data_IF_719433591188
#
_entry.id   IF_719433591188
#
_cell.length_a   1.000
_cell.length_b   1.000
_cell.length_c   1.000
_cell.angle_alpha   90.00
_cell.angle_beta   90.00
_cell.angle_gamma   90.00
#
_symmetry.space_group_name_H-M   'P 1'
#
loop_
_entity.id
_entity.type
_entity.pdbx_description
1 polymer ?
#
# COMPACT_ATOMS: atom_id res chain seq x y z
N UNK A 1 8.40 23.04 -29.88
CA UNK A 1 6.74 23.81 -30.22
C UNK A 1 6.38 23.47 -31.71
N UNK A 2 5.93 22.41 -32.09
CA UNK A 2 6.03 22.12 -33.45
C UNK A 2 4.97 22.73 -34.23
N UNK A 3 4.75 23.45 -35.18
CA UNK A 3 3.19 24.60 -35.68
C UNK A 3 2.43 23.66 -36.60
N UNK A 4 1.66 22.89 -35.83
CA UNK A 4 0.41 22.29 -36.78
C UNK A 4 -0.55 22.82 -35.92
N UNK A 5 -1.69 22.51 -36.92
CA UNK A 5 -3.08 22.57 -36.60
C UNK A 5 -3.93 21.33 -35.58
N UNK A 6 -4.33 21.40 -34.37
CA UNK A 6 -5.01 20.50 -33.48
C UNK A 6 -5.86 19.30 -34.24
N UNK A 7 -5.54 18.47 -34.29
CA UNK A 7 -6.91 17.14 -34.73
C UNK A 7 -8.32 17.68 -34.16
N UNK A 8 -8.99 17.83 -35.04
CA UNK A 8 -10.46 18.17 -34.93
C UNK A 8 -11.01 16.85 -34.44
N UNK A 9 -12.15 17.34 -33.50
CA UNK A 9 -12.87 16.32 -32.90
C UNK A 9 -13.67 15.60 -33.26
N UNK A 10 -14.23 14.46 -33.16
CA UNK A 10 -15.35 13.77 -34.42
C UNK A 10 -16.91 13.37 -33.34
N UNK A 11 -17.23 13.03 -33.96
CA UNK A 11 -18.73 11.70 -33.63
C UNK A 11 -18.95 10.54 -33.37
N UNK A 12 -18.38 10.14 -32.00
CA UNK A 12 -18.31 8.72 -31.65
C UNK A 12 -20.02 8.51 -31.49
N UNK A 13 -20.15 6.99 -32.33
CA UNK A 13 -21.34 6.76 -32.12
C UNK A 13 -21.93 5.56 -31.69
N UNK A 14 -20.56 5.21 -31.74
CA UNK A 14 -20.49 3.71 -30.72
C UNK A 14 -19.55 3.87 -29.44
N UNK A 15 -19.75 3.12 -28.35
CA UNK A 15 -18.84 2.83 -27.31
C UNK A 15 -17.94 1.22 -27.37
N UNK A 16 -17.22 1.51 -27.64
CA UNK A 16 -16.23 -0.14 -27.95
C UNK A 16 -15.49 -0.45 -26.53
N UNK A 17 -15.27 0.48 -25.31
CA UNK A 17 -14.54 0.07 -24.24
C UNK A 17 -14.84 1.26 -23.50
N UNK A 18 -15.59 1.03 -22.18
CA UNK A 18 -16.07 1.78 -21.22
C UNK A 18 -14.85 1.77 -20.40
N UNK A 19 -14.44 3.37 -19.75
CA UNK A 19 -12.95 3.40 -18.57
C UNK A 19 -13.31 2.19 -17.37
N UNK A 20 -12.01 1.70 -16.96
CA UNK A 20 -11.94 0.45 -15.99
C UNK A 20 -11.81 1.12 -14.69
N UNK A 21 -11.40 0.50 -13.80
CA UNK A 21 -11.33 0.54 -12.39
C UNK A 21 -10.26 2.10 -12.30
N UNK A 22 -10.12 3.27 -11.47
CA UNK A 22 -9.15 3.72 -11.35
C UNK A 22 -8.07 3.08 -9.99
N UNK A 23 -6.56 3.42 -11.18
CA UNK A 23 -5.65 2.78 -10.42
C UNK A 23 -4.97 2.76 -9.46
N UNK A 24 -5.17 4.40 -9.40
CA UNK A 24 -4.53 4.42 -7.78
C UNK A 24 -5.80 3.76 -6.52
N UNK A 25 -6.74 3.51 -6.97
CA UNK A 25 -7.47 2.85 -6.01
C UNK A 25 -6.83 1.12 -6.02
N UNK A 26 -7.01 0.81 -7.25
CA UNK A 26 -6.01 -1.01 -7.46
C UNK A 26 -5.20 -0.90 -6.19
N UNK A 27 -3.56 0.34 -6.70
CA UNK A 27 -2.83 -0.42 -5.54
C UNK A 27 -3.25 0.27 -4.12
N UNK A 28 -4.22 1.04 -3.77
CA UNK A 28 -4.77 0.84 -2.54
C UNK A 28 -5.43 -0.21 -2.11
N UNK A 29 -5.99 -1.15 -3.09
CA UNK A 29 -6.64 -2.37 -2.44
C UNK A 29 -5.09 -3.36 -2.68
N UNK A 30 -4.25 -3.26 -3.30
CA UNK A 30 -2.95 -4.30 -2.65
C UNK A 30 -2.30 -3.59 -1.96
N UNK A 31 -1.92 -2.19 -1.40
CA UNK A 31 -1.93 -2.33 -0.42
C UNK A 31 -2.28 -2.51 0.87
N UNK A 32 -3.11 -2.16 1.03
CA UNK A 32 -4.67 -3.15 2.42
C UNK A 32 -4.54 -4.55 2.23
N UNK A 33 -4.07 -5.13 1.20
CA UNK A 33 -4.47 -6.61 1.07
C UNK A 33 -2.52 -7.02 1.51
N UNK A 34 -1.45 -6.28 1.72
CA UNK A 34 0.14 -6.33 1.72
C UNK A 34 0.14 -6.32 3.30
N UNK A 35 -1.02 -5.49 3.81
CA UNK A 35 -0.35 -4.86 5.57
C UNK A 35 -1.36 -5.92 6.06
N UNK A 36 -2.48 -6.51 5.80
CA UNK A 36 -3.43 -7.57 6.27
C UNK A 36 -2.78 -8.97 6.19
N UNK A 37 -2.29 -9.62 5.07
CA UNK A 37 -1.76 -11.11 4.78
C UNK A 37 -0.26 -11.03 4.39
N UNK A 38 0.26 -10.09 3.71
CA UNK A 38 1.68 -9.93 3.39
C UNK A 38 1.18 -11.05 2.06
N UNK A 39 2.77 -10.88 1.77
CA UNK A 39 3.33 -11.44 0.14
C UNK A 39 4.64 -12.00 0.65
N UNK A 40 4.09 -13.31 1.31
CA UNK A 40 5.81 -14.50 2.12
C UNK A 40 6.24 -14.65 0.35
N UNK A 41 7.68 -14.94 0.53
CA UNK A 41 8.51 -16.06 -0.62
C UNK A 41 8.49 -17.00 -0.18
N UNK A 42 8.68 -17.77 -1.44
CA UNK A 42 9.11 -19.26 -1.16
C UNK A 42 10.39 -19.14 -1.28
N UNK A 43 11.61 -20.44 -0.63
CA UNK A 43 12.76 -20.72 -0.73
C UNK A 43 13.38 -20.22 -2.19
N UNK A 44 12.55 -20.52 -3.15
CA UNK A 44 13.42 -19.93 -4.45
C UNK A 44 13.22 -18.40 -5.01
N UNK A 45 12.77 -18.35 -3.99
CA UNK A 45 12.63 -16.46 -4.31
C UNK A 45 10.94 -16.00 -4.79
N UNK A 46 10.43 -17.03 -5.50
CA UNK A 46 9.07 -16.46 -5.88
C UNK A 46 7.88 -16.21 -5.18
N UNK A 47 7.03 -15.58 -5.23
CA UNK A 47 5.72 -15.42 -4.09
C UNK A 47 4.81 -16.69 -4.18
N UNK A 48 4.38 -16.81 -2.91
CA UNK A 48 3.66 -18.03 -2.50
C UNK A 48 2.50 -17.89 -3.77
N UNK A 49 2.10 -18.91 -4.17
CA UNK A 49 1.02 -18.50 -5.30
C UNK A 49 -0.39 -18.39 -4.91
N UNK A 50 -0.71 -19.14 -3.05
CA UNK A 50 -2.20 -18.70 -2.72
C UNK A 50 -2.02 -17.22 -2.78
N UNK A 51 -1.07 -16.48 -2.43
CA UNK A 51 -0.85 -14.76 -1.57
C UNK A 51 -1.38 -14.50 -2.77
N UNK A 52 -0.70 -14.61 -4.38
CA UNK A 52 -0.94 -14.45 -5.61
C UNK A 52 -2.38 -14.27 -6.05
N UNK A 53 -2.75 -15.58 -5.73
CA UNK A 53 -4.40 -15.46 -6.27
C UNK A 53 -5.25 -15.26 -5.54
N UNK A 54 -5.44 -14.82 -4.19
CA UNK A 54 -5.94 -14.03 -3.41
C UNK A 54 -5.77 -12.59 -3.68
N UNK A 55 -4.59 -12.18 -3.77
CA UNK A 55 -3.84 -10.46 -4.12
C UNK A 55 -4.86 -10.13 -5.42
N UNK A 56 -4.72 -10.96 -6.72
CA UNK A 56 -5.27 -10.89 -7.69
C UNK A 56 -7.17 -11.07 -7.47
N UNK A 57 -7.51 -11.82 -6.75
CA UNK A 57 -9.48 -11.76 -6.14
C UNK A 57 -9.41 -10.25 -5.80
N UNK A 58 -8.49 -9.72 -5.15
CA UNK A 58 -8.71 -8.73 -4.49
C UNK A 58 -8.85 -7.25 -5.33
N UNK A 59 -8.52 -7.61 -6.77
CA UNK A 59 -8.25 -6.40 -7.42
C UNK A 59 -9.48 -6.72 -8.35
N UNK A 60 -9.48 -5.40 -9.15
CA UNK A 60 -10.94 -5.46 -10.13
C UNK A 60 -10.28 -4.99 -11.71
N UNK A 61 -9.01 -4.67 -11.89
CA UNK A 61 -8.58 -4.08 -13.02
C UNK A 61 -8.63 -5.11 -14.08
N UNK A 62 -9.32 -5.10 -15.28
CA UNK A 62 -9.57 -6.22 -16.18
C UNK A 62 -7.86 -6.48 -16.74
N UNK A 63 -7.44 -8.06 -17.14
CA UNK A 63 -6.75 -8.57 -17.73
C UNK A 63 -6.31 -8.48 -19.11
N UNK A 64 -7.23 -8.44 -19.90
CA UNK A 64 -7.50 -8.12 -21.43
C UNK A 64 -6.83 -6.87 -21.96
N UNK A 65 -7.13 -5.87 -21.38
CA UNK A 65 -6.63 -4.73 -21.84
C UNK A 65 -5.64 -4.40 -21.53
N UNK A 66 -4.39 -4.95 -20.70
CA UNK A 66 -3.33 -4.55 -19.85
C UNK A 66 -2.52 -5.32 -20.79
N UNK A 67 -2.94 -6.51 -21.94
CA UNK A 67 -1.60 -6.90 -22.38
C UNK A 67 -1.15 -6.01 -23.90
N UNK A 68 -2.02 -4.89 -24.09
CA UNK A 68 -1.42 -4.20 -24.83
C UNK A 68 -0.07 -3.03 -24.54
N UNK A 69 -0.18 -3.23 -23.06
CA UNK A 69 1.07 -2.57 -22.50
C UNK A 69 2.38 -3.01 -22.45
N UNK A 70 2.52 -4.29 -23.08
CA UNK A 70 3.62 -5.51 -23.27
C UNK A 70 3.43 -5.65 -24.45
N UNK A 71 4.90 -5.96 -24.76
CA UNK A 71 5.61 -6.70 -26.08
C UNK A 71 5.17 -8.38 -25.74
N UNK A 72 4.86 -9.08 -26.78
CA UNK A 72 3.79 -10.23 -26.63
C UNK A 72 4.92 -11.49 -26.13
N UNK A 73 6.26 -11.32 -26.00
CA UNK A 73 7.68 -11.81 -25.66
C UNK A 73 7.26 -11.97 -24.01
N UNK A 74 6.88 -10.61 -23.47
CA UNK A 74 7.10 -9.69 -22.61
C UNK A 74 5.52 -10.78 -21.29
N UNK A 75 4.59 -11.14 -22.27
CA UNK A 75 3.50 -11.76 -21.76
C UNK A 75 3.66 -13.13 -21.26
N UNK A 76 4.36 -14.03 -22.14
CA UNK A 76 4.57 -15.35 -21.72
C UNK A 76 5.13 -16.06 -20.97
N UNK A 77 6.30 -15.03 -20.17
CA UNK A 77 7.59 -14.91 -19.66
C UNK A 77 7.01 -15.09 -17.66
N UNK A 78 5.61 -14.53 -17.46
CA UNK A 78 5.54 -14.25 -16.14
C UNK A 78 4.90 -15.19 -15.62
N UNK A 79 4.68 -15.86 -14.14
CA UNK A 79 3.49 -16.86 -13.55
C UNK A 79 2.71 -16.57 -13.18
N UNK A 80 2.20 -14.90 -13.30
CA UNK A 80 0.88 -14.49 -12.69
C UNK A 80 0.16 -13.91 -13.58
N UNK A 81 -0.82 -13.18 -13.17
CA UNK A 81 -1.90 -12.56 -13.56
C UNK A 81 -1.98 -11.42 -14.00
N UNK A 82 -1.72 -11.00 -15.35
CA UNK A 82 -0.69 -9.40 -15.46
C UNK A 82 -1.71 -8.24 -14.34
N UNK A 83 -2.54 -8.03 -14.04
CA UNK A 83 -3.00 -7.30 -13.13
C UNK A 83 -1.68 -7.18 -12.01
N UNK A 84 -1.77 -8.61 -11.17
CA UNK A 84 -0.98 -8.39 -10.02
C UNK A 84 0.67 -7.95 -10.48
N UNK A 85 0.95 -8.01 -11.55
CA UNK A 85 2.17 -8.06 -11.86
C UNK A 85 2.02 -6.30 -12.51
N UNK A 86 1.37 -5.55 -12.75
CA UNK A 86 1.32 -4.14 -13.11
C UNK A 86 1.06 -3.40 -11.57
N UNK A 87 0.44 -4.15 -10.85
CA UNK A 87 0.25 -3.51 -9.54
C UNK A 87 1.56 -3.57 -8.56
N UNK A 88 2.16 -5.17 -8.54
CA UNK A 88 3.29 -4.82 -7.88
C UNK A 88 4.75 -4.27 -8.70
N UNK A 89 4.69 -3.94 -10.35
CA UNK A 89 5.81 -3.20 -10.43
C UNK A 89 5.74 -1.89 -10.39
N UNK A 90 4.77 -1.45 -10.02
CA UNK A 90 4.05 0.36 -10.11
C UNK A 90 4.72 0.28 -8.09
N UNK A 91 4.07 -0.62 -7.34
CA UNK A 91 4.50 -0.45 -5.77
C UNK A 91 5.87 -0.25 -5.50
N UNK A 92 6.53 -1.85 -6.23
CA UNK A 92 8.31 -1.57 -6.13
C UNK A 92 8.55 -0.46 -7.15
N UNK A 93 8.13 0.23 -7.50
CA UNK A 93 8.67 1.87 -8.84
C UNK A 93 8.16 3.00 -7.37
N UNK A 94 7.27 3.25 -7.00
CA UNK A 94 7.28 3.91 -5.98
C UNK A 94 7.91 3.92 -4.47
N UNK A 95 9.00 2.89 -4.75
CA UNK A 95 8.88 2.65 -3.24
C UNK A 95 8.13 2.12 -1.98
N UNK A 96 7.20 2.02 -2.32
CA UNK A 96 6.07 1.79 -1.30
C UNK A 96 5.99 0.21 -0.65
N UNK A 97 6.21 -0.77 -1.58
CA UNK A 97 6.86 -2.23 -0.82
C UNK A 97 8.16 -2.37 -1.12
N UNK A 98 9.23 -2.89 -0.72
CA UNK A 98 10.53 -3.51 -0.60
C UNK A 98 9.79 -4.90 -0.90
N UNK A 99 10.92 -5.65 -1.08
CA UNK A 99 11.20 -7.40 -1.22
C UNK A 99 12.62 -7.12 0.16
N UNK A 100 12.51 -8.30 0.91
CA UNK A 100 12.87 -9.08 1.82
C UNK A 100 13.28 -10.70 1.64
N UNK A 101 14.37 -10.92 2.29
CA UNK A 101 14.73 -12.60 2.28
C UNK A 101 13.68 -13.28 2.03
N UNK A 102 12.61 -12.97 3.09
CA UNK A 102 11.46 -14.31 3.17
C UNK A 102 9.89 -13.51 2.67
N UNK A 103 9.71 -12.33 2.43
CA UNK A 103 8.67 -11.24 1.84
C UNK A 103 8.97 -9.99 1.52
N UNK A 104 7.86 -9.48 1.04
CA UNK A 104 7.21 -8.66 0.88
C UNK A 104 6.89 -7.33 1.70
N UNK A 105 7.52 -6.38 2.53
CA UNK A 105 6.81 -5.55 3.24
C UNK A 105 6.87 -4.47 2.90
N UNK A 106 5.63 -3.15 3.90
CA UNK A 106 5.50 -1.81 3.35
C UNK A 106 6.90 -1.00 3.51
N UNK A 107 6.66 0.07 3.22
CA UNK A 107 7.83 1.00 3.54
C UNK A 107 7.30 2.20 3.57
N UNK A 108 6.74 2.33 5.80
CA UNK A 108 6.12 3.15 6.11
C UNK A 108 6.02 4.20 5.64
N UNK A 109 7.11 4.86 5.92
CA UNK A 109 7.39 6.47 5.68
C UNK A 109 7.02 6.59 4.11
N UNK A 110 7.53 5.96 2.90
CA UNK A 110 6.92 6.20 1.38
C UNK A 110 5.21 6.12 1.89
N UNK A 111 4.52 4.79 2.33
CA UNK A 111 3.22 4.98 2.16
C UNK A 111 2.66 5.92 3.06
N UNK A 112 2.90 6.08 3.81
CA UNK A 112 2.62 7.55 4.65
C UNK A 112 2.61 8.71 4.01
N UNK A 113 3.62 9.46 3.25
CA UNK A 113 3.70 9.93 2.26
C UNK A 113 3.07 10.18 0.84
N UNK A 114 2.93 8.84 0.68
CA UNK A 114 2.13 8.75 -0.51
C UNK A 114 0.22 8.59 -0.26
N UNK A 115 0.09 7.94 1.37
CA UNK A 115 -1.31 8.26 1.35
C UNK A 115 -2.23 9.91 1.60
N UNK A 116 -1.59 10.69 1.88
CA UNK A 116 -1.27 12.20 2.12
C UNK A 116 -1.33 12.81 0.58
N UNK A 117 -0.67 12.55 -0.27
CA UNK A 117 -1.60 12.49 -2.25
C UNK A 117 -2.86 12.21 -2.64
N UNK A 118 -3.50 13.53 -3.21
CA UNK A 118 -4.55 13.49 -3.78
C UNK A 118 -5.06 12.31 -4.76
N UNK A 119 -6.01 11.72 -4.56
CA UNK A 119 -6.27 10.99 -6.01
C UNK A 119 -6.09 11.60 -7.66
N UNK A 120 -5.80 12.38 -7.46
CA UNK A 120 -5.40 13.56 -8.84
C UNK A 120 -4.11 13.21 -8.71
N UNK A 121 -2.80 13.83 -7.58
CA UNK A 121 -1.51 13.41 -7.51
C UNK A 121 -0.95 12.25 -7.60
N UNK A 122 -1.78 11.14 -7.11
CA UNK A 122 -1.06 9.66 -7.15
C UNK A 122 -1.40 9.39 -8.82
N UNK A 123 -2.65 9.53 -9.47
CA UNK A 123 -3.23 9.43 -10.81
C UNK A 123 -1.47 9.60 -11.80
N UNK A 124 -1.78 11.20 -11.13
CA UNK A 124 -0.45 12.06 -12.13
C UNK A 124 1.07 11.38 -11.84
N UNK A 125 1.08 10.76 -10.75
CA UNK A 125 2.39 10.39 -10.83
C UNK A 125 2.23 8.66 -11.54
N UNK A 126 1.56 7.65 -11.28
CA UNK A 126 1.04 6.67 -11.89
C UNK A 126 1.14 7.17 -13.10
N UNK A 127 0.35 7.66 -13.66
CA UNK A 127 0.65 8.03 -15.24
C UNK A 127 2.10 8.43 -16.04
N UNK A 128 2.78 8.94 -15.22
CA UNK A 128 4.18 9.43 -15.76
C UNK A 128 5.02 8.01 -15.28
N UNK A 129 4.57 7.03 -14.77
CA UNK A 129 5.74 6.10 -14.41
C UNK A 129 4.83 4.86 -15.74
N UNK A 130 3.46 4.57 -16.02
CA UNK A 130 2.96 4.04 -17.07
C UNK A 130 3.68 4.52 -18.50
N UNK A 131 3.63 6.08 -18.23
CA UNK A 131 4.13 6.14 -20.10
C UNK A 131 5.26 6.10 -19.79
N UNK A 132 6.28 5.77 -18.79
CA UNK A 132 8.17 5.47 -18.98
C UNK A 132 8.46 4.22 -18.68
N UNK A 133 7.56 3.56 -18.81
CA UNK A 133 7.72 1.84 -18.16
C UNK A 133 7.08 0.96 -19.51
N UNK A 134 5.89 1.07 -19.66
CA UNK A 134 5.15 0.19 -20.70
C UNK A 134 4.96 1.02 -21.93
N UNK A 135 4.37 0.03 -22.55
CA UNK A 135 4.24 0.33 -24.23
C UNK A 135 5.27 -0.28 -24.72
N UNK A 136 5.25 -0.60 -26.06
CA UNK A 136 6.62 -0.90 -27.41
C UNK A 136 7.48 0.59 -27.33
N UNK A 137 8.95 -0.30 -26.97
CA UNK A 137 10.28 0.92 -26.89
C UNK A 137 10.35 1.15 -28.53
N UNK A 138 9.61 1.71 -29.19
CA UNK A 138 9.95 2.19 -30.44
C UNK A 138 9.48 3.10 -30.76
N UNK A 139 10.31 4.12 -30.99
CA UNK A 139 10.20 5.55 -31.37
C UNK A 139 9.13 6.81 -31.41
N UNK A 140 8.07 5.84 -32.65
CA UNK A 140 7.20 6.14 -33.16
C UNK A 140 5.98 6.05 -32.09
N UNK A 141 5.93 4.80 -31.49
CA UNK A 141 5.31 4.77 -30.23
C UNK A 141 5.16 5.42 -28.82
N UNK A 142 6.63 5.75 -28.90
CA UNK A 142 6.81 6.72 -27.81
C UNK A 142 6.26 8.38 -28.24
N UNK A 143 6.44 8.76 -29.36
CA UNK A 143 6.20 9.87 -29.66
C UNK A 143 4.28 10.22 -29.40
N UNK A 144 3.54 8.97 -30.16
CA UNK A 144 2.18 8.88 -29.82
C UNK A 144 1.72 8.62 -28.61
N UNK A 145 2.47 8.52 -27.79
CA UNK A 145 1.92 8.07 -26.42
C UNK A 145 1.98 9.63 -25.88
N UNK A 146 3.17 10.68 -26.06
CA UNK A 146 3.22 11.73 -25.51
C UNK A 146 2.27 12.71 -26.49
N UNK A 147 2.33 12.89 -27.69
CA UNK A 147 1.40 13.06 -28.39
C UNK A 147 -0.05 13.13 -27.62
N UNK A 148 -0.37 12.07 -27.48
CA UNK A 148 -1.97 12.19 -27.18
C UNK A 148 -2.22 12.67 -25.54
N UNK A 149 -0.71 12.81 -24.44
CA UNK A 149 -0.68 13.34 -23.42
C UNK A 149 -0.72 15.11 -23.78
N UNK A 150 -0.63 15.47 -24.98
CA UNK A 150 -0.64 16.53 -25.27
C UNK A 150 -1.93 17.57 -24.37
N UNK A 151 -1.96 18.84 -24.35
CA UNK A 151 -3.32 19.89 -24.57
C UNK A 151 -4.09 19.76 -25.53
N UNK A 152 -3.67 19.25 -26.91
CA UNK A 152 -4.13 19.08 -28.17
C UNK A 152 -5.46 18.12 -27.74
N UNK A 153 -5.68 17.63 -26.77
CA UNK A 153 -6.65 16.46 -26.83
C UNK A 153 -7.32 16.83 -25.23
N UNK A 154 -7.91 17.81 -24.96
CA UNK A 154 -8.87 17.85 -23.89
C UNK A 154 -9.64 16.59 -23.36
N UNK A 155 -10.71 16.17 -22.27
CA UNK A 155 -11.00 15.33 -21.67
C UNK A 155 -12.59 16.24 -22.28
N UNK A 156 -13.40 14.35 -22.33
CA UNK A 156 -14.97 14.94 -22.94
C UNK A 156 -14.70 14.88 -24.63
N UNK A 157 -13.51 15.00 -25.14
CA UNK A 157 -13.74 14.98 -27.03
C UNK A 157 -13.34 13.35 -27.40
N UNK A 158 -14.07 13.58 -28.50
CA UNK A 158 -13.64 12.37 -29.30
C UNK A 158 -12.53 12.40 -30.13
N UNK A 159 -11.39 11.66 -30.66
CA UNK A 159 -10.75 11.87 -31.51
C UNK A 159 -10.55 10.53 -32.35
N UNK A 160 -10.13 10.54 -33.88
CA UNK A 160 -10.09 9.12 -34.36
C UNK A 160 -8.38 9.21 -34.89
N UNK A 161 -8.39 8.18 -34.25
CA UNK A 161 -7.19 7.30 -33.95
C UNK A 161 -6.23 7.70 -35.58
N UNK A 162 -6.93 7.39 -36.58
CA UNK A 162 -6.74 7.40 -37.75
C UNK A 162 -6.06 9.16 -38.28
N UNK A 163 -6.64 9.73 -37.41
CA UNK A 163 -6.31 11.60 -38.23
C UNK A 163 -5.28 11.48 -37.23
N UNK A 164 -4.88 11.22 -35.56
CA UNK A 164 -3.91 11.06 -35.04
C UNK A 164 -2.44 10.49 -35.75
N UNK A 165 -2.90 9.29 -36.72
CA UNK A 165 -1.58 8.45 -36.96
C UNK A 165 -1.25 8.86 -38.17
N UNK A 166 -1.91 9.90 -39.00
CA UNK A 166 -1.83 10.66 -40.60
C UNK A 166 -1.21 11.99 -39.95
N UNK A 167 -1.29 12.83 -39.12
CA UNK A 167 -0.86 13.73 -38.16
C UNK A 167 0.34 13.40 -37.80
N UNK A 168 0.86 12.04 -37.37
CA UNK A 168 2.39 11.82 -37.33
C UNK A 168 2.88 11.19 -38.03
N UNK A 169 2.61 11.00 -39.26
CA UNK A 169 2.84 10.42 -40.37
C UNK A 169 3.75 11.87 -41.49
N UNK A 170 2.51 12.71 -41.20
CA UNK A 170 2.88 14.09 -42.27
C UNK A 170 3.99 14.81 -41.09
N UNK A 171 3.77 14.84 -40.14
CA UNK A 171 4.72 15.56 -39.01
C UNK A 171 6.33 14.59 -39.26
N UNK A 172 6.70 13.53 -40.07
CA UNK A 172 7.79 12.67 -39.67
C UNK A 172 8.12 11.78 -38.40
N UNK A 173 6.98 12.01 -37.40
CA UNK A 173 6.84 11.52 -36.76
C UNK A 173 7.32 9.96 -36.09
N UNK A 174 6.33 9.25 -37.39
CA UNK A 174 6.34 7.44 -37.64
C UNK A 174 7.75 7.50 -38.25
N UNK A 175 8.49 7.83 -38.43
CA UNK A 175 9.98 7.57 -39.46
C UNK A 175 9.60 6.43 -40.49
N UNK A 176 10.35 5.33 -40.75
CA UNK A 176 9.87 3.74 -41.48
C UNK A 176 9.17 2.98 -41.01
N UNK A 177 8.08 3.22 -39.71
CA UNK A 177 7.69 2.00 -38.88
C UNK A 177 6.43 1.87 -40.06
N UNK A 178 6.13 0.47 -40.05
CA UNK A 178 4.77 0.15 -40.77
C UNK A 178 3.72 0.55 -39.98
N UNK A 179 2.69 1.64 -40.74
CA UNK A 179 1.37 1.90 -39.80
C UNK A 179 0.55 0.86 -39.56
N UNK A 180 0.10 -0.08 -40.37
CA UNK A 180 -0.41 -0.94 -39.43
C UNK A 180 0.44 -1.50 -37.75
N UNK A 181 1.71 -1.89 -38.01
CA UNK A 181 2.38 -1.95 -36.73
C UNK A 181 1.83 -0.53 -35.84
N UNK A 182 2.11 0.42 -36.04
CA UNK A 182 1.90 1.59 -35.41
C UNK A 182 0.47 1.71 -34.63
N UNK A 183 -0.48 1.31 -35.93
CA UNK A 183 -1.79 1.51 -35.12
C UNK A 183 -2.38 0.47 -34.30
N UNK A 184 -1.71 -0.62 -34.56
CA UNK A 184 -2.19 -2.03 -33.68
C UNK A 184 -1.52 -1.12 -32.04
N UNK A 185 -0.40 -0.88 -31.82
CA UNK A 185 0.67 -0.24 -30.92
C UNK A 185 -0.29 0.73 -30.03
N UNK A 186 -0.68 1.57 -30.87
CA UNK A 186 -1.26 2.90 -30.60
C UNK A 186 -3.04 2.45 -30.11
N UNK A 187 -3.22 1.16 -30.44
CA UNK A 187 -4.67 0.94 -29.94
C UNK A 187 -4.37 0.53 -29.14
N UNK A 188 -2.85 -0.72 -28.88
CA UNK A 188 -2.64 -1.37 -27.55
C UNK A 188 -3.08 -0.51 -26.35
N UNK A 189 -1.93 0.44 -26.46
CA UNK A 189 -1.62 1.36 -25.70
C UNK A 189 -2.92 2.27 -24.82
N UNK A 190 -4.00 2.37 -25.94
CA UNK A 190 -5.24 3.19 -25.54
C UNK A 190 -6.50 2.35 -24.61
N UNK A 191 -5.98 1.04 -24.96
CA UNK A 191 -6.68 0.24 -24.38
C UNK A 191 -6.73 -0.27 -23.42
N UNK A 192 -5.32 -0.20 -23.05
CA UNK A 192 -4.50 -0.03 -21.60
C UNK A 192 -4.42 1.14 -20.47
N UNK A 193 -4.94 1.88 -21.19
CA UNK A 193 -4.82 3.41 -20.38
C UNK A 193 -6.69 3.37 -20.08
N UNK A 194 -7.80 3.05 -21.15
CA UNK A 194 -9.03 2.64 -20.89
C UNK A 194 -8.92 1.08 -19.41
N UNK A 195 -8.24 0.85 -19.48
CA UNK A 195 -7.90 -0.13 -18.27
C UNK A 195 -7.95 0.27 -17.02
N UNK A 196 -7.02 0.86 -17.32
CA UNK A 196 -6.74 2.24 -15.69
C UNK A 196 -7.72 3.56 -15.65
N UNK A 197 -8.64 3.42 -16.58
CA UNK A 197 -10.14 4.65 -16.32
C UNK A 197 -10.26 5.77 -16.92
N UNK A 198 -8.52 5.95 -17.16
CA UNK A 198 -8.23 7.50 -17.70
C UNK A 198 -8.81 7.51 -19.18
N UNK A 199 -9.25 6.55 -20.15
CA UNK A 199 -9.72 6.83 -21.13
C UNK A 199 -10.94 5.91 -21.59
N UNK A 200 -11.46 6.28 -22.66
CA UNK A 200 -12.64 5.29 -23.11
C UNK A 200 -12.03 5.44 -24.70
N UNK A 201 -12.75 4.01 -25.36
CA UNK A 201 -12.79 3.98 -26.81
C UNK A 201 -13.88 3.42 -27.36
N UNK A 202 -14.15 4.12 -28.89
CA UNK A 202 -15.47 3.82 -29.19
C UNK A 202 -15.49 3.98 -30.68
N UNK A 203 -16.19 4.34 -31.70
CA UNK A 203 -16.22 3.80 -33.30
C UNK A 203 -16.90 5.14 -33.52
N UNK A 204 -16.76 5.94 -34.78
CA UNK A 204 -17.29 6.72 -35.58
C UNK A 204 -18.16 5.82 -36.85
N UNK A 205 -19.44 6.27 -37.33
CA UNK A 205 -20.55 5.69 -38.08
C UNK A 205 -19.62 4.70 -39.34
N UNK A 206 -18.41 5.22 -39.80
CA UNK A 206 -17.29 4.36 -40.63
C UNK A 206 -16.67 3.64 -39.96
N UNK A 207 -16.78 3.57 -38.52
CA UNK A 207 -16.44 2.17 -37.29
C UNK A 207 -14.60 2.41 -37.59
N UNK A 208 -14.06 4.07 -37.62
CA UNK A 208 -12.98 4.11 -37.39
C UNK A 208 -12.92 4.58 -35.65
N UNK A 209 -11.64 3.73 -35.62
CA UNK A 209 -11.80 3.80 -33.87
C UNK A 209 -11.31 4.97 -33.41
N UNK A 210 -11.67 5.83 -32.36
CA UNK A 210 -11.55 6.98 -31.38
C UNK A 210 -11.27 6.74 -30.55
N UNK A 211 -10.63 7.40 -29.38
CA UNK A 211 -10.43 7.62 -28.13
C UNK A 211 -11.02 9.06 -27.31
N UNK A 212 -11.40 8.76 -26.39
CA UNK A 212 -11.62 10.52 -25.57
C UNK A 212 -11.17 9.99 -23.93
N UNK A 213 -10.81 11.05 -23.89
CA UNK A 213 -10.19 11.50 -22.27
C UNK A 213 -11.39 11.46 -21.23
N UNK A 214 -11.25 10.63 -20.31
CA UNK A 214 -12.17 10.95 -19.00
C UNK A 214 -12.00 12.22 -18.61
N UNK A 215 -12.89 12.51 -17.41
CA UNK A 215 -12.70 13.64 -16.33
C UNK A 215 -11.47 12.94 -15.06
N UNK A 216 -11.28 11.89 -15.39
CA UNK A 216 -9.74 11.53 -14.44
C UNK A 216 -8.68 11.69 -15.00
N UNK A 217 -8.61 12.44 -16.04
CA UNK A 217 -7.44 11.98 -17.49
C UNK A 217 -6.13 12.67 -16.18
N UNK A 218 -4.94 12.07 -16.10
CA UNK A 218 -4.17 12.42 -15.29
C UNK A 218 -3.12 13.58 -16.20
N UNK A 219 -2.84 14.23 -14.95
CA UNK A 219 -1.68 15.44 -15.59
C UNK A 219 -0.28 14.57 -15.65
N UNK A 220 0.31 15.09 -16.57
CA UNK A 220 1.96 14.68 -17.18
C UNK A 220 2.62 15.83 -16.01
N UNK A 221 3.62 14.86 -14.93
CA UNK A 221 4.01 15.49 -14.14
C UNK A 221 5.33 16.80 -14.54
N UNK A 222 5.11 17.74 -13.67
CA UNK A 222 5.60 19.42 -14.29
C UNK A 222 7.18 19.34 -14.54
N UNK A 223 7.95 18.09 -13.84
CA UNK A 223 8.96 17.58 -14.24
C UNK A 223 9.16 16.14 -14.89
N UNK A 224 9.56 16.20 -16.13
CA UNK A 224 9.29 14.74 -17.05
C UNK A 224 10.09 13.67 -16.64
N UNK A 225 9.32 12.94 -15.75
CA UNK A 225 9.29 11.55 -14.83
C UNK A 225 10.00 12.31 -13.29
N UNK A 226 10.06 12.24 -12.61
CA UNK A 226 10.65 12.15 -10.99
C UNK A 226 11.48 10.35 -11.12
N UNK A 227 12.84 10.95 -10.93
CA UNK A 227 13.82 9.76 -10.99
C UNK A 227 13.43 9.01 -9.75
N UNK A 228 12.10 7.97 -10.19
CA UNK A 228 11.89 6.63 -9.56
C UNK A 228 13.03 5.77 -9.74
N UNK A 229 13.91 5.39 -8.79
CA UNK A 229 15.33 4.54 -8.71
C UNK A 229 14.43 3.23 -8.89
N UNK A 230 15.24 2.70 -10.23
CA UNK A 230 14.86 1.33 -10.88
C UNK A 230 14.67 0.12 -9.98
N UNK A 231 14.04 0.36 -8.99
CA UNK A 231 14.02 -1.27 -8.35
C UNK A 231 12.30 -2.31 -9.16
N UNK A 232 13.06 -2.49 -10.37
CA UNK A 232 12.05 -3.49 -10.69
C UNK A 232 12.08 -5.44 -10.12
N UNK A 233 10.77 -5.64 -10.07
CA UNK A 233 10.76 -7.17 -9.83
C UNK A 233 11.75 -7.52 -10.77
N UNK A 234 13.12 -8.53 -10.05
CA UNK A 234 14.04 -8.75 -10.32
C UNK A 234 13.75 -10.14 -10.88
N UNK A 235 13.05 -10.45 -11.81
CA UNK A 235 13.18 -11.94 -12.60
C UNK A 235 14.65 -12.40 -12.23
N UNK A 236 15.40 -13.23 -11.66
CA UNK A 236 16.46 -13.54 -11.92
C UNK A 236 17.32 -13.91 -13.26
N UNK A 237 18.53 -13.02 -13.36
CA UNK A 237 19.73 -13.08 -13.92
C UNK A 237 20.54 -12.45 -13.65
N UNK A 238 22.01 -12.48 -14.00
CA UNK A 238 23.47 -11.76 -13.28
C UNK A 238 23.70 -10.66 -12.77
N UNK A 239 24.36 -10.74 -11.20
CA UNK A 239 24.79 -9.48 -10.99
C UNK A 239 25.92 -8.84 -11.91
N UNK A 240 25.70 -7.31 -12.05
CA UNK A 240 27.02 -6.33 -11.65
C UNK A 240 26.39 -5.17 -11.68
N UNK A 241 26.52 -3.86 -10.84
CA UNK A 241 26.97 -2.30 -11.11
C UNK A 241 26.04 -1.24 -10.12
N UNK A 242 26.74 -1.62 -8.86
CA UNK A 242 27.27 -0.18 -8.45
C UNK A 242 26.20 0.83 -8.21
N UNK A 243 26.00 1.17 -6.68
CA UNK A 243 25.28 2.05 -5.93
C UNK A 243 26.31 3.56 -5.88
N UNK A 244 24.52 4.41 -6.64
CA UNK A 244 24.84 5.67 -6.47
C UNK A 244 24.36 6.51 -5.62
N UNK A 245 24.63 7.09 -4.67
CA UNK A 245 23.94 8.20 -3.61
C UNK A 245 23.44 9.27 -4.10
N UNK A 246 21.91 9.59 -4.36
CA UNK A 246 21.06 10.63 -4.61
C UNK A 246 20.76 11.68 -3.16
N UNK A 247 21.04 12.97 -3.56
CA UNK A 247 20.46 13.79 -2.56
C UNK A 247 19.06 14.00 -2.56
N UNK A 248 18.75 14.89 -1.40
CA UNK A 248 17.04 15.54 -1.35
C UNK A 248 16.63 16.52 -2.25
N UNK A 249 15.82 16.43 -3.05
CA UNK A 249 15.46 17.55 -3.79
C UNK A 249 13.79 17.66 -3.69
N UNK A 250 13.01 18.86 -3.67
CA UNK A 250 12.53 19.45 -2.89
C UNK A 250 10.29 18.34 -3.63
N UNK A 251 9.84 18.42 -3.26
CA UNK A 251 8.82 18.04 -3.22
C UNK A 251 7.73 18.96 -3.33
N UNK A 252 7.16 18.98 -4.23
CA UNK A 252 6.16 20.34 -4.99
C UNK A 252 5.23 20.44 -4.11
N UNK A 253 5.17 21.86 -3.70
CA UNK A 253 4.60 22.77 -2.70
C UNK A 253 3.01 22.16 -2.44
N UNK A 254 2.25 22.24 -1.13
CA UNK A 254 1.13 21.74 -0.79
C UNK A 254 -0.27 22.27 -1.30
N UNK A 255 -1.11 21.45 -2.25
CA UNK A 255 -2.31 21.92 -2.57
C UNK A 255 -2.66 21.93 -0.92
N UNK A 256 -2.94 23.12 -0.68
CA UNK A 256 -3.43 23.65 0.66
C UNK A 256 -5.06 22.13 1.04
N UNK A 257 -4.22 22.58 2.58
CA UNK A 257 -5.27 21.40 3.19
C UNK A 257 -6.45 21.57 3.12
N UNK A 258 -7.30 21.49 2.37
CA UNK A 258 -8.83 21.58 2.35
C UNK A 258 -9.60 20.59 3.40
N UNK A 259 -10.36 20.87 3.91
CA UNK A 259 -11.34 20.40 4.91
C UNK A 259 -12.23 19.36 3.85
N UNK A 260 -11.18 18.01 4.20
CA UNK A 260 -12.09 17.29 2.91
C UNK A 260 -13.11 16.52 3.35
N UNK A 261 -14.20 16.19 2.81
CA UNK A 261 -15.27 15.30 3.60
C UNK A 261 -14.69 14.16 3.55
N UNK A 262 -14.91 13.74 4.74
CA UNK A 262 -14.82 12.37 5.56
C UNK A 262 -15.76 11.52 4.84
N UNK A 263 -15.76 10.05 5.54
CA UNK A 263 -16.76 9.00 4.96
C UNK A 263 -17.97 9.61 5.80
N UNK A 264 -19.36 8.48 5.62
CA UNK A 264 -20.60 8.59 6.13
C UNK A 264 -20.74 7.40 6.72
N UNK A 265 -20.94 7.39 8.37
CA UNK A 265 -21.31 5.82 9.30
C UNK A 265 -22.97 5.99 9.18
N UNK A 266 -23.40 4.67 8.89
CA UNK A 266 -24.67 4.26 8.76
C UNK A 266 -25.40 3.56 10.07
N UNK A 267 -26.32 4.02 11.01
CA UNK A 267 -26.91 3.49 11.99
C UNK A 267 -26.72 1.79 12.16
N UNK A 268 -26.75 1.02 11.17
CA UNK A 268 -26.68 -0.24 10.71
C UNK A 268 -24.74 -0.93 10.52
N UNK A 269 -24.33 0.27 11.52
CA UNK A 269 -22.60 -0.29 11.00
C UNK A 269 -22.01 0.25 9.61
N UNK A 270 -22.97 0.18 9.03
CA UNK A 270 -22.19 0.36 7.47
C UNK A 270 -21.41 1.80 7.23
N UNK A 271 -20.41 1.96 6.51
CA UNK A 271 -19.20 2.97 6.18
C UNK A 271 -19.33 3.53 4.85
N UNK A 272 -20.28 4.33 4.57
CA UNK A 272 -19.53 4.51 3.06
C UNK A 272 -18.76 5.39 2.93
N UNK A 273 -17.98 5.02 1.91
CA UNK A 273 -16.69 6.24 1.86
C UNK A 273 -16.54 6.42 0.08
N UNK A 274 -17.29 8.33 0.14
CA UNK A 274 -17.26 8.71 -1.07
C UNK A 274 -16.04 8.76 -1.75
N UNK A 275 -15.39 9.00 -3.19
CA UNK A 275 -14.30 9.03 -3.98
C UNK A 275 -13.78 10.31 -3.39
N UNK A 276 -13.88 11.18 -2.84
CA UNK A 276 -13.27 12.44 -2.16
C UNK A 276 -12.84 11.60 -0.99
N UNK A 277 -12.69 11.08 -0.45
CA UNK A 277 -12.64 10.57 0.78
C UNK A 277 -10.96 10.49 0.65
N UNK A 278 -10.05 11.09 1.09
CA UNK A 278 -8.68 11.01 1.63
C UNK A 278 -8.40 9.48 1.89
N UNK A 279 -7.51 9.26 1.10
CA UNK A 279 -6.89 7.71 0.94
C UNK A 279 -6.18 7.18 2.23
N UNK A 280 -5.49 8.17 3.60
CA UNK A 280 -5.08 7.97 4.34
C UNK A 280 -6.14 7.64 5.73
N UNK A 281 -7.57 8.25 5.13
CA UNK A 281 -8.70 7.58 6.34
C UNK A 281 -9.27 6.47 5.55
N UNK A 282 -9.50 6.10 4.17
CA UNK A 282 -9.32 4.43 3.75
C UNK A 282 -8.79 3.73 4.52
N UNK A 283 -7.08 4.15 4.35
CA UNK A 283 -6.26 3.25 4.79
C UNK A 283 -6.81 2.63 6.43
N UNK A 284 -6.67 3.84 7.56
CA UNK A 284 -7.47 3.53 8.62
C UNK A 284 -8.87 3.09 8.86
N UNK A 285 -9.37 3.07 7.84
CA UNK A 285 -10.98 2.46 7.91
C UNK A 285 -10.80 0.76 7.81
N UNK A 286 -9.40 0.80 6.60
CA UNK A 286 -9.28 -0.77 6.48
C UNK A 286 -8.51 -1.56 7.42
N UNK A 287 -8.17 -0.59 7.99
CA UNK A 287 -7.45 -1.30 9.63
C UNK A 287 -8.42 -1.55 10.98
N UNK A 288 -9.16 -1.02 11.01
CA UNK A 288 -10.45 -0.94 11.80
C UNK A 288 -11.75 -1.47 11.35
N UNK A 289 -12.00 -1.66 10.10
CA UNK A 289 -13.63 -2.08 9.76
C UNK A 289 -13.45 -2.91 8.18
N UNK A 290 -14.34 -3.85 8.25
CA UNK A 290 -14.43 -4.81 7.43
C UNK A 290 -14.79 -4.37 5.88
N UNK A 291 -13.78 -4.89 5.08
CA UNK A 291 -14.14 -4.40 3.90
C UNK A 291 -15.61 -5.12 3.00
N UNK A 292 -16.56 -4.47 2.10
CA UNK A 292 -17.84 -5.06 2.29
C UNK A 292 -17.81 -5.00 0.59
N UNK A 293 -17.96 -3.91 -0.09
CA UNK A 293 -18.19 -3.74 -1.71
C UNK A 293 -17.06 -2.80 -1.75
N UNK A 294 -16.58 -2.57 -3.11
CA UNK A 294 -15.97 -1.39 -3.54
C UNK A 294 -15.53 -0.84 -4.93
N UNK A 295 -16.43 -1.39 -5.53
CA UNK A 295 -16.31 -1.60 -7.52
C UNK A 295 -16.52 -0.05 -7.71
N UNK A 296 -17.61 0.35 -7.05
CA UNK A 296 -17.97 1.86 -7.47
C UNK A 296 -18.21 2.78 -5.97
N UNK A 297 -18.71 1.98 -5.21
CA UNK A 297 -18.24 3.29 -4.08
C UNK A 297 -17.54 1.78 -3.31
N UNK A 298 -16.58 2.70 -2.07
CA UNK A 298 -16.07 1.73 -1.07
C UNK A 298 -17.51 1.76 0.38
N UNK A 299 -17.44 0.61 1.24
CA UNK A 299 -18.00 0.02 1.56
C UNK A 299 -17.62 -0.39 2.64
N UNK A 300 -17.60 -0.07 3.95
CA UNK A 300 -16.99 -0.97 5.20
C UNK A 300 -18.07 -1.22 6.41
N UNK A 301 -17.71 -2.12 7.04
CA UNK A 301 -18.52 -2.56 7.88
C UNK A 301 -18.20 -2.27 9.28
N UNK A 302 -18.28 -1.54 10.64
CA UNK A 302 -17.71 -1.50 11.86
C UNK A 302 -18.50 -3.24 12.65
N UNK A 303 -17.06 -3.63 13.30
CA UNK A 303 -17.42 -4.83 13.70
C UNK A 303 -16.42 -5.43 14.57
N UNK A 304 -17.30 -5.70 15.96
CA UNK A 304 -16.38 -5.92 16.86
C UNK A 304 -15.37 -6.63 16.78
N UNK A 305 -15.15 -7.69 16.06
CA UNK A 305 -13.79 -8.59 16.07
C UNK A 305 -12.74 -7.59 14.68
N UNK A 306 -13.20 -6.65 14.08
CA UNK A 306 -12.00 -5.34 13.10
C UNK A 306 -11.79 -4.99 14.33
N UNK A 307 -12.62 -3.98 15.27
CA UNK A 307 -11.84 -3.53 16.37
C UNK A 307 -11.11 -4.13 17.77
N UNK A 308 -11.72 -5.16 17.68
CA UNK A 308 -9.97 -6.58 18.54
C UNK A 308 -9.27 -6.17 18.09
N UNK A 309 -9.05 -6.45 16.53
CA UNK A 309 -7.92 -7.13 15.51
C UNK A 309 -6.94 -5.44 15.52
N UNK A 310 -7.43 -4.16 15.29
CA UNK A 310 -7.27 -2.90 15.24
C UNK A 310 -6.56 -2.40 16.75
N UNK A 311 -7.00 -3.01 18.37
CA UNK A 311 -6.08 -3.14 19.05
C UNK A 311 -5.08 -3.98 19.55
N UNK A 312 -4.90 -4.95 18.61
CA UNK A 312 -3.64 -6.36 18.89
C UNK A 312 -2.55 -5.03 17.89
N UNK A 313 -3.14 -4.69 16.99
CA UNK A 313 -1.93 -3.84 16.20
C UNK A 313 -1.63 -2.26 16.79
N UNK A 314 -2.12 -2.28 18.06
CA UNK A 314 -1.32 -0.95 18.65
C UNK A 314 -2.58 0.15 18.35
N UNK A 315 -4.04 0.15 18.15
CA UNK A 315 -4.98 1.23 17.99
C UNK A 315 -5.78 0.86 18.90
N UNK A 316 -5.53 1.93 20.13
CA UNK A 316 -7.09 1.88 21.57
C UNK A 316 -8.35 1.82 20.50
N UNK A 317 -9.00 1.20 21.55
CA UNK A 317 -10.54 1.37 20.49
C UNK A 317 -11.28 2.73 20.80
N UNK A 318 -10.38 3.27 21.97
CA UNK A 318 -10.86 4.32 22.14
C UNK A 318 -10.15 5.49 21.16
N UNK A 319 -9.41 5.44 20.86
CA UNK A 319 -8.73 6.21 19.65
C UNK A 319 -9.51 5.98 18.48
N UNK A 320 -9.45 4.60 18.08
CA UNK A 320 -10.89 4.15 16.96
C UNK A 320 -11.56 4.76 16.93
N UNK A 321 -12.34 5.17 17.86
CA UNK A 321 -13.97 5.33 18.46
C UNK A 321 -13.99 7.14 18.13
N UNK A 322 -12.96 7.49 18.50
CA UNK A 322 -12.66 9.08 19.08
C UNK A 322 -12.24 9.71 16.94
N UNK A 323 -11.52 8.81 16.80
CA UNK A 323 -11.31 9.35 14.99
C UNK A 323 -12.82 9.35 14.62
N UNK A 324 -12.98 7.89 14.53
CA UNK A 324 -14.02 7.83 13.87
C UNK A 324 -15.71 9.08 13.77
N UNK A 325 -15.61 9.24 14.87
CA UNK A 325 -16.48 10.68 15.60
C UNK A 325 -16.07 12.15 14.88
N UNK A 326 -14.73 12.24 15.00
CA UNK A 326 -14.11 13.16 14.47
C UNK A 326 -13.80 13.46 13.13
N UNK A 327 -13.87 12.59 12.10
CA UNK A 327 -13.75 12.25 10.66
C UNK A 327 -15.38 11.63 9.74
N UNK A 328 -16.30 11.31 10.89
CA UNK A 328 -17.49 11.06 10.10
C UNK A 328 -18.50 12.48 9.61
N UNK A 329 -18.81 12.39 8.84
CA UNK A 329 -19.21 13.40 8.25
C UNK A 329 -21.10 13.72 9.10
N UNK A 330 -21.17 14.59 9.75
CA UNK A 330 -22.31 14.33 10.72
C UNK A 330 -21.92 13.77 12.17
N UNK A 331 -20.82 13.26 12.46
CA UNK A 331 -20.43 12.68 13.62
C UNK A 331 -21.05 11.07 13.31
N UNK A 332 -20.78 10.52 14.78
CA UNK A 332 -21.01 8.70 14.66
C UNK A 332 -22.83 8.81 15.05
N UNK A 333 -23.34 8.24 14.80
CA UNK A 333 -24.72 7.86 15.60
C UNK A 333 -24.67 7.20 16.35
N UNK A 334 -25.56 7.55 17.37
CA UNK A 334 -26.01 7.67 19.27
C UNK A 334 -25.60 6.11 19.07
N UNK A 335 -26.24 5.46 18.42
CA UNK A 335 -26.21 4.12 18.50
C UNK A 335 -25.04 3.18 18.00
N UNK A 336 -24.37 4.00 17.26
CA UNK A 336 -23.18 2.97 16.86
C UNK A 336 -21.95 3.63 17.93
N UNK A 337 -22.28 4.58 18.59
CA UNK A 337 -21.12 5.02 18.92
C UNK A 337 -21.12 4.34 20.66
N UNK A 338 -22.57 3.97 21.17
CA UNK A 338 -22.66 3.17 22.37
C UNK A 338 -22.65 1.86 22.12
N UNK A 339 -22.54 1.12 20.75
CA UNK A 339 -22.09 -0.21 20.77
C UNK A 339 -20.56 -0.19 20.42
N UNK A 340 -20.13 0.48 20.21
CA UNK A 340 -18.51 0.54 19.75
C UNK A 340 -18.05 0.80 21.52
N UNK A 341 -18.18 1.85 22.06
CA UNK A 341 -17.97 2.00 23.72
C UNK A 341 -18.52 0.60 24.59
N UNK A 342 -19.36 -0.22 24.03
CA UNK A 342 -19.89 -1.31 24.73
C UNK A 342 -18.71 -2.29 24.42
N UNK A 343 -18.29 -2.65 23.19
CA UNK A 343 -17.70 -3.35 22.55
C UNK A 343 -15.56 -3.41 23.63
N UNK A 344 -15.20 -1.82 23.36
CA UNK A 344 -14.40 -1.41 23.36
C UNK A 344 -14.04 -1.68 25.32
N UNK A 345 -14.65 -1.80 26.26
CA UNK A 345 -15.08 -2.25 27.53
C UNK A 345 -14.36 -4.08 27.70
N UNK A 346 -14.81 -4.81 26.72
CA UNK A 346 -14.04 -6.15 26.69
C UNK A 346 -12.85 -6.21 26.15
N UNK A 347 -12.11 -5.29 25.14
CA UNK A 347 -10.80 -5.18 24.28
C UNK A 347 -9.78 -4.80 25.45
N UNK A 348 -8.99 -5.59 25.26
CA UNK A 348 -7.68 -5.52 26.04
C UNK A 348 -7.54 -5.44 27.66
N UNK A 349 -8.12 -6.25 27.51
CA UNK A 349 -8.84 -6.14 29.33
C UNK A 349 -7.15 -6.93 29.68
N UNK A 350 -7.15 -7.96 29.41
CA UNK A 350 -5.93 -8.88 29.74
C UNK A 350 -5.01 -9.25 28.53
N UNK A 351 -3.39 -8.97 28.81
CA UNK A 351 -2.53 -9.35 27.61
C UNK A 351 -1.95 -10.78 28.21
N UNK A 352 -1.32 -11.59 27.02
CA UNK A 352 -0.38 -12.44 27.25
C UNK A 352 1.24 -11.53 27.21
N UNK A 353 2.31 -12.02 27.85
CA UNK A 353 3.52 -11.59 27.56
C UNK A 353 4.74 -12.69 27.54
N UNK A 354 5.42 -12.42 26.84
CA UNK A 354 6.70 -13.70 27.30
C UNK A 354 7.44 -13.40 28.22
N UNK A 355 7.95 -14.11 29.18
CA UNK A 355 8.43 -13.59 30.24
C UNK A 355 9.71 -14.41 30.93
N UNK A 356 10.66 -14.50 31.19
CA UNK A 356 11.41 -15.61 31.62
C UNK A 356 11.16 -15.33 33.41
N UNK A 357 11.34 -16.94 34.11
CA UNK A 357 11.16 -17.43 35.05
C UNK A 357 12.25 -17.54 35.60
N UNK A 358 12.64 -16.58 36.69
CA UNK A 358 14.06 -16.52 37.65
C UNK A 358 13.71 -17.70 38.48
N UNK A 359 13.53 -18.92 38.94
CA UNK A 359 13.50 -19.56 39.94
C UNK A 359 14.43 -19.73 41.01
N UNK A 360 14.05 -19.68 42.21
CA UNK A 360 15.33 -19.71 43.51
C UNK A 360 15.28 -20.96 44.34
N UNK A 361 15.90 -21.41 44.92
CA UNK A 361 16.63 -22.61 45.38
C UNK A 361 15.53 -22.41 46.52
N UNK A 362 15.75 -21.15 47.39
CA UNK A 362 15.20 -21.07 48.97
C UNK A 362 15.02 -19.60 48.71
N UNK A 363 13.28 -19.71 49.81
CA UNK A 363 12.69 -18.09 50.20
C UNK A 363 14.03 -17.31 50.74
N UNK A 364 15.00 -18.06 51.30
CA UNK A 364 15.93 -17.12 51.67
C UNK A 364 16.88 -16.26 50.40
N UNK A 365 17.10 -17.06 49.53
CA UNK A 365 17.65 -16.53 48.44
C UNK A 365 16.54 -15.52 47.65
N UNK A 366 15.66 -15.62 47.43
CA UNK A 366 14.37 -14.95 46.87
C UNK A 366 14.37 -13.07 47.48
N UNK A 367 14.57 -13.62 49.39
CA UNK A 367 14.40 -12.28 49.90
C UNK A 367 15.86 -11.42 49.51
N UNK A 368 17.01 -11.91 49.36
CA UNK A 368 18.62 -11.38 48.88
C UNK A 368 18.03 -10.60 47.93
N UNK A 369 17.28 -11.74 46.41
CA UNK A 369 17.46 -10.83 45.07
C UNK A 369 16.37 -9.98 45.14
N UNK A 370 15.81 -9.86 46.19
CA UNK A 370 14.44 -8.79 45.70
C UNK A 370 14.68 -7.68 46.81
N UNK A 371 15.95 -8.18 47.89
CA UNK A 371 16.89 -7.09 48.63
C UNK A 371 17.93 -6.33 48.02
N UNK A 372 18.31 -6.52 46.69
CA UNK A 372 19.22 -6.39 45.79
C UNK A 372 19.06 -5.14 45.15
N UNK A 373 19.69 -3.85 45.48
CA UNK A 373 19.39 -2.18 44.68
C UNK A 373 19.72 -2.42 43.20
N UNK A 374 20.70 -3.22 42.91
CA UNK A 374 20.69 -3.32 41.18
C UNK A 374 20.08 -3.64 40.47
N UNK A 375 18.72 -5.20 41.40
CA UNK A 375 18.06 -5.68 40.39
C UNK A 375 16.69 -5.25 40.58
N UNK A 376 16.83 -4.11 41.44
CA UNK A 376 15.64 -3.00 41.33
C UNK A 376 15.08 -2.90 39.84
N UNK A 377 13.92 -2.78 39.59
CA UNK A 377 13.61 -2.38 38.24
C UNK A 377 13.75 -3.51 37.20
N UNK A 378 14.63 -4.35 37.23
CA UNK A 378 15.20 -5.15 36.04
C UNK A 378 14.13 -6.47 36.33
N UNK A 379 14.31 -6.77 37.31
CA UNK A 379 12.79 -7.75 37.90
C UNK A 379 12.04 -7.82 38.80
N UNK A 380 10.48 -8.33 38.34
CA UNK A 380 9.79 -8.44 39.68
C UNK A 380 9.11 -9.50 39.86
N UNK A 381 8.95 -9.82 41.41
CA UNK A 381 8.61 -10.87 42.23
C UNK A 381 7.36 -11.02 42.24
N UNK A 382 7.12 -12.20 41.58
CA UNK A 382 5.40 -13.41 41.69
C UNK A 382 5.57 -14.04 42.30
N UNK A 383 6.02 -14.63 43.46
CA UNK A 383 5.92 -15.63 44.55
C UNK A 383 7.03 -15.16 45.36
N UNK A 384 7.42 -16.25 46.22
CA UNK A 384 8.70 -16.43 47.28
C UNK A 384 9.47 -16.93 46.49
N UNK A 385 9.46 -17.71 45.63
CA UNK A 385 10.61 -18.42 44.80
C UNK A 385 11.13 -17.57 43.62
N UNK A 386 9.95 -17.24 42.92
CA UNK A 386 9.74 -16.65 41.65
C UNK A 386 10.12 -15.11 41.12
N UNK A 387 10.49 -15.28 40.30
CA UNK A 387 10.75 -13.82 39.68
C UNK A 387 10.54 -13.60 38.35
N UNK A 388 9.71 -12.99 37.51
CA UNK A 388 9.60 -12.36 35.73
C UNK A 388 11.04 -11.62 35.55
N UNK A 389 11.89 -11.83 34.58
CA UNK A 389 12.74 -10.93 34.26
C UNK A 389 12.05 -10.80 32.26
N UNK A 390 12.63 -9.48 31.81
CA UNK A 390 11.81 -9.24 30.52
C UNK A 390 13.12 -9.95 29.42
N UNK A 391 12.94 -10.10 28.26
CA UNK A 391 14.18 -10.94 27.83
C UNK A 391 15.34 -9.85 27.44
N UNK A 392 15.21 -8.80 27.21
CA UNK A 392 16.02 -7.77 27.02
C UNK A 392 17.56 -7.41 28.64
N UNK A 393 16.63 -7.85 29.88
CA UNK A 393 17.51 -7.32 31.19
C UNK A 393 18.35 -9.05 31.13
N UNK A 394 18.04 -9.81 30.83
CA UNK A 394 18.20 -11.28 31.09
C UNK A 394 20.12 -11.52 31.43
N UNK A 395 20.64 -10.63 30.52
CA UNK A 395 22.46 -10.43 30.63
C UNK A 395 22.50 -9.44 31.58
N UNK A 396 21.73 -8.81 31.44
CA UNK A 396 21.86 -7.46 33.19
C UNK A 396 21.91 -8.18 34.35
N UNK A 397 20.67 -8.71 34.55
CA UNK A 397 20.14 -10.12 35.61
C UNK A 397 21.11 -10.88 36.06
N UNK A 398 22.07 -11.63 35.15
CA UNK A 398 22.69 -12.60 35.11
C UNK A 398 23.89 -11.96 36.00
N UNK A 399 24.62 -11.08 35.50
CA UNK A 399 25.72 -10.03 35.21
C UNK A 399 25.65 -9.74 36.71
N UNK A 400 24.72 -8.98 37.03
CA UNK A 400 24.16 -8.76 38.72
C UNK A 400 24.14 -9.92 39.75
N UNK A 401 23.24 -11.33 39.39
CA UNK A 401 23.35 -12.02 40.19
C UNK A 401 24.86 -12.88 40.26
N UNK A 402 25.71 -12.86 38.92
CA UNK A 402 26.95 -13.42 39.17
C UNK A 402 28.34 -12.75 39.82
N UNK A 403 28.01 -11.50 40.25
CA UNK A 403 28.72 -11.06 41.18
C UNK A 403 28.04 -10.82 42.48
N UNK A 404 26.80 -10.96 42.28
CA UNK A 404 26.54 -11.32 43.83
C UNK A 404 26.73 -13.14 44.71
N UNK A 405 26.85 -13.66 43.37
CA UNK A 405 27.55 -15.33 44.00
C UNK A 405 26.23 -16.52 43.48
N UNK A 406 25.17 -15.73 42.95
CA UNK A 406 23.94 -16.47 43.05
C UNK A 406 23.64 -16.94 41.46
N UNK A 407 24.61 -16.79 40.58
CA UNK A 407 24.49 -16.91 39.16
C UNK A 407 23.53 -17.68 38.44
N UNK A 408 22.38 -17.78 37.78
CA UNK A 408 21.74 -18.44 37.34
C UNK A 408 22.20 -19.53 36.29
N UNK A 409 22.24 -21.00 36.03
CA UNK A 409 22.87 -21.61 34.61
C UNK A 409 23.21 -21.05 33.46
N UNK A 410 23.80 -21.32 32.42
CA UNK A 410 23.29 -20.33 31.52
C UNK A 410 22.73 -21.24 30.15
N UNK A 411 21.99 -21.66 30.45
CA UNK A 411 21.02 -22.74 30.16
C UNK A 411 19.37 -22.21 30.48
N UNK A 412 18.29 -21.65 29.53
CA UNK A 412 17.06 -21.38 30.10
C UNK A 412 16.60 -23.22 29.67
N UNK A 413 16.25 -23.58 31.14
CA UNK A 413 15.26 -25.02 30.89
C UNK A 413 13.85 -24.69 30.40
N UNK A 414 13.80 -25.55 29.44
CA UNK A 414 12.43 -25.61 28.70
C UNK A 414 12.40 -25.27 27.45
N UNK A 415 13.39 -24.49 26.83
CA UNK A 415 14.07 -23.94 25.52
C UNK A 415 14.42 -25.38 25.05
N UNK A 416 13.42 -26.12 23.91
CA UNK A 416 13.66 -27.26 23.18
C UNK A 416 14.13 -26.39 22.43
N UNK A 417 15.66 -26.96 21.62
CA UNK A 417 15.96 -26.40 20.45
C UNK A 417 15.08 -26.06 19.53
N UNK A 418 13.81 -25.43 19.14
CA UNK A 418 12.87 -25.66 18.33
C UNK A 418 14.44 -24.94 17.02
N UNK A 419 15.17 -26.03 16.15
CA UNK A 419 15.29 -25.74 14.58
C UNK A 419 14.36 -24.49 14.18
N UNK A 420 15.02 -23.80 13.66
CA UNK A 420 14.52 -22.18 13.74
C UNK A 420 13.56 -22.10 12.39
N UNK A 421 12.34 -22.29 13.01
CA UNK A 421 10.44 -22.80 12.07
C UNK A 421 10.20 -21.42 12.66
N UNK A 422 9.86 -21.41 11.01
CA UNK A 422 9.32 -20.27 10.03
C UNK A 422 8.44 -19.23 11.43
N UNK A 423 8.10 -20.14 11.96
CA UNK A 423 7.07 -19.45 12.96
C UNK A 423 7.37 -17.92 14.15
N UNK A 424 9.09 -17.70 14.05
CA UNK A 424 9.36 -16.36 15.17
C UNK A 424 9.71 -15.14 14.65
N UNK A 425 9.42 -15.62 13.21
CA UNK A 425 9.67 -14.36 12.18
C UNK A 425 8.39 -13.95 11.74
N UNK A 426 7.31 -14.22 12.22
CA UNK A 426 5.45 -13.33 11.56
C UNK A 426 5.52 -12.59 12.79
N UNK A 427 6.13 -12.14 13.93
CA UNK A 427 5.06 -11.58 15.07
C UNK A 427 5.49 -9.85 15.00
N UNK A 428 7.02 -9.92 14.24
CA UNK A 428 7.61 -8.83 14.07
C UNK A 428 7.52 -7.91 12.38
N UNK A 429 7.71 -8.80 11.82
CA UNK A 429 7.93 -7.99 10.11
C UNK A 429 6.52 -8.34 9.74
N UNK A 430 5.56 -8.58 10.19
CA UNK A 430 4.28 -8.56 9.52
C UNK A 430 2.73 -7.79 10.45
N UNK A 431 2.97 -7.33 11.18
CA UNK A 431 1.78 -6.62 12.48
C UNK A 431 1.39 -5.07 11.43
N UNK A 432 0.25 -5.41 11.28
CA UNK A 432 -0.02 -4.45 10.32
C UNK A 432 -0.12 -2.87 11.11
N UNK A 433 -0.40 -2.00 10.03
CA UNK A 433 -0.27 -0.68 10.24
C UNK A 433 0.69 -0.60 11.48
N UNK A 434 1.94 0.44 11.14
CA UNK A 434 2.81 0.73 11.50
C UNK A 434 2.48 1.48 12.81
N UNK A 435 2.40 1.84 14.32
CA UNK A 435 1.98 2.33 15.31
C UNK A 435 2.29 4.00 15.29
N UNK A 436 3.63 4.05 14.47
CA UNK A 436 4.30 5.49 13.86
C UNK A 436 3.10 6.36 12.98
N UNK A 437 2.65 5.35 11.92
CA UNK A 437 1.31 5.87 10.54
C UNK A 437 0.44 6.15 11.46
N UNK A 438 -0.27 5.45 12.74
CA UNK A 438 -1.45 5.45 13.28
C UNK A 438 -1.28 6.60 14.00
N UNK A 439 0.01 6.79 15.00
CA UNK A 439 -0.01 8.05 16.08
C UNK A 439 -0.09 9.44 15.08
N UNK A 440 0.81 9.62 13.46
CA UNK A 440 0.45 10.83 13.37
C UNK A 440 -1.13 10.85 12.07
N UNK A 441 -1.21 10.12 11.60
CA UNK A 441 -2.63 10.01 11.38
C UNK A 441 -4.26 10.13 11.93
N UNK A 442 -3.79 9.78 13.21
CA UNK A 442 -4.83 10.20 14.16
C UNK A 442 -4.44 11.81 15.26
N UNK A 443 -3.44 12.14 14.52
CA UNK A 443 -3.25 13.79 15.06
C UNK A 443 -2.61 13.36 16.44
N UNK A 444 -2.31 12.11 17.13
CA UNK A 444 -2.01 11.95 18.55
C UNK A 444 -0.23 12.52 18.96
N UNK A 445 -0.16 13.82 18.47
CA UNK A 445 1.52 14.16 18.94
C UNK A 445 1.70 13.90 20.60
N UNK A 446 0.61 13.86 21.36
CA UNK A 446 1.59 13.66 23.01
C UNK A 446 0.66 12.00 23.38
N UNK A 447 0.33 11.37 22.52
CA UNK A 447 -0.11 9.78 23.51
C UNK A 447 0.90 8.92 23.45
N UNK A 448 1.71 8.49 22.32
CA UNK A 448 2.34 7.58 22.18
C UNK A 448 4.09 7.59 23.10
N UNK A 449 4.29 8.19 23.77
CA UNK A 449 5.42 8.05 24.76
C UNK A 449 4.90 8.10 26.27
N UNK A 450 4.23 7.97 26.75
CA UNK A 450 3.84 7.65 28.21
C UNK A 450 3.49 6.10 28.40
N UNK A 451 2.97 5.30 27.83
CA UNK A 451 3.35 4.27 28.04
C UNK A 451 4.52 3.35 28.42
N UNK A 452 5.59 3.87 28.75
CA UNK A 452 7.12 3.94 29.21
C UNK A 452 7.52 4.02 30.77
N UNK A 453 6.27 5.06 31.27
CA UNK A 453 6.85 5.94 32.33
C UNK A 453 5.06 6.19 33.40
N UNK A 454 4.98 5.15 33.74
CA UNK A 454 3.46 5.51 34.77
C UNK A 454 3.20 3.91 35.23
N UNK A 455 4.72 3.08 35.73
CA UNK A 455 3.95 2.17 37.15
C UNK A 455 4.91 2.97 38.32
N UNK A 456 3.54 3.03 39.03
CA UNK A 456 3.70 3.42 40.64
C UNK A 456 2.99 2.51 40.81
#
# INVERSE_FOLDING_TARGET
MFPHEPVQAVNAIKMDKEAGPELSGELFRALAFIAEEGLPLTAKGAIHKKNINRLAASLTLPEEPLKGLFPAAQQEVYPFPLPVMVILDLLLCLGLVRRRDSLYLLETEMLESWLHLSGKQMSSLLYGLVLCRYGQPDPAGQHFRYLVSSADYPPGMWFALRDILERMLGAGLAQDQDTAALEASARGWLTGLAGFGWCELGSTEDGAVCFRWTAARPQLPPNGAPAFSSRCIKVQEPADATEGTFEEEDLPQQDEASDFPGFIVQPDFEVLVPAECPYSHRWLLAGCAELQHSDDLWSYRLTREKLESAAEQGMSPEAVISWLADHARGGLPAQVELSLRQWSKGIGRTELAEAILLACRSEADGNDIAAHPRLSGLLARIGPLHFIVRSEDVEAVRKELGAAGMAPPSGLQGRKRSRAGIGRWLTEAGRGISLHMLCRFMGCQRGCLLLLRSRH
#
